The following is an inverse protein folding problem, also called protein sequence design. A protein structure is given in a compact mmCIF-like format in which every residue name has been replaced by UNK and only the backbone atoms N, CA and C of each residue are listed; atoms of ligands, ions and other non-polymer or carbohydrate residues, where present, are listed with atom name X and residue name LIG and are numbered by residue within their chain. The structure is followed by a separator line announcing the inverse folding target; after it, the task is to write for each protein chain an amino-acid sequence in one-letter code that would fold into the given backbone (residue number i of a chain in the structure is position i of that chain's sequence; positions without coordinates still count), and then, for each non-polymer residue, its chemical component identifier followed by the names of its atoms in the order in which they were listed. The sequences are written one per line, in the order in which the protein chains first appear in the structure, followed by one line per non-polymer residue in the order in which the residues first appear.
data_IF_207863660745
#
_entry.id   IF_207863660745
#
_cell.length_a   1.000
_cell.length_b   1.000
_cell.length_c   1.000
_cell.angle_alpha   90.00
_cell.angle_beta   90.00
_cell.angle_gamma   90.00
#
_symmetry.space_group_name_H-M   'P 1'
#
loop_
_entity.id
_entity.type
_entity.pdbx_description
1 polymer ?
#
# COMPACT_ATOMS: atom_id res chain seq x y z
N UNK A 1 -1.02 24.73 10.39
CA UNK A 1 0.23 24.15 10.32
C UNK A 1 0.43 22.67 11.66
N UNK A 2 1.07 21.61 11.70
CA UNK A 2 1.28 20.85 13.02
C UNK A 2 2.01 21.77 13.50
N UNK A 3 2.18 21.37 15.32
CA UNK A 3 3.13 21.88 15.92
C UNK A 3 4.10 21.01 16.68
N UNK A 4 5.10 20.45 16.57
CA UNK A 4 5.64 19.53 17.40
C UNK A 4 6.31 20.08 18.54
N UNK A 5 5.82 19.56 19.95
CA UNK A 5 6.78 20.15 21.28
C UNK A 5 8.24 19.30 21.30
N UNK A 6 8.22 17.72 20.62
CA UNK A 6 9.64 17.32 21.13
C UNK A 6 9.74 16.68 19.95
N UNK A 7 11.02 16.23 19.79
CA UNK A 7 11.50 15.52 18.59
C UNK A 7 12.75 14.01 19.55
N UNK A 8 12.25 13.23 18.76
CA UNK A 8 12.92 12.02 19.47
C UNK A 8 13.04 10.83 18.53
N UNK A 9 14.43 10.66 18.31
CA UNK A 9 15.09 9.43 17.58
C UNK A 9 15.31 8.52 18.41
N UNK A 10 14.42 7.19 17.81
CA UNK A 10 14.02 5.92 18.87
C UNK A 10 15.32 5.42 18.41
N UNK A 11 16.09 4.88 19.86
CA UNK A 11 17.29 4.08 19.47
C UNK A 11 16.86 2.22 19.73
N UNK A 12 15.60 1.97 19.94
CA UNK A 12 14.51 0.82 20.04
C UNK A 12 13.48 0.95 19.49
N UNK A 13 13.09 -0.56 18.46
CA UNK A 13 11.86 -0.30 18.63
C UNK A 13 11.07 -0.46 20.41
N UNK A 14 11.51 -1.02 21.22
CA UNK A 14 10.64 -0.74 22.60
C UNK A 14 10.96 0.48 22.80
N UNK A 15 11.40 1.48 22.81
CA UNK A 15 11.26 2.54 23.30
C UNK A 15 10.69 3.63 22.26
N UNK A 16 10.39 3.27 20.39
CA UNK A 16 9.52 3.74 20.20
C UNK A 16 8.25 3.32 20.15
N UNK A 17 8.04 1.92 20.27
CA UNK A 17 6.93 1.66 21.02
C UNK A 17 6.37 1.78 22.48
N UNK A 18 6.30 2.32 23.35
CA UNK A 18 6.25 2.97 24.48
C UNK A 18 6.18 4.64 24.84
N UNK A 19 6.83 5.05 23.66
CA UNK A 19 6.54 6.35 23.31
C UNK A 19 5.13 6.49 22.75
N UNK A 20 4.52 5.67 21.84
CA UNK A 20 4.07 5.42 21.45
C UNK A 20 2.87 5.24 21.68
N UNK A 21 2.20 4.56 22.87
CA UNK A 21 1.42 4.49 23.47
C UNK A 21 0.57 6.07 24.03
N UNK A 22 1.28 6.75 24.07
CA UNK A 22 0.79 7.82 24.19
C UNK A 22 -0.14 8.90 22.94
N UNK A 23 -1.33 8.76 22.61
CA UNK A 23 -2.17 9.17 21.89
C UNK A 23 -2.07 10.18 21.33
N UNK A 24 -0.95 10.97 21.86
CA UNK A 24 -0.59 12.48 21.45
C UNK A 24 0.64 12.43 20.28
N UNK A 25 1.81 11.19 20.83
CA UNK A 25 2.29 11.01 20.11
C UNK A 25 2.46 10.61 18.55
N UNK A 26 3.64 10.56 18.08
CA UNK A 26 3.40 10.41 16.37
C UNK A 26 4.46 9.82 16.10
N UNK A 27 4.09 8.73 15.50
CA UNK A 27 5.67 8.11 14.88
C UNK A 27 5.48 8.84 13.22
N UNK A 28 6.44 9.50 12.74
CA UNK A 28 7.01 9.94 11.92
C UNK A 28 7.54 8.65 10.74
N UNK A 29 6.42 8.97 9.06
CA UNK A 29 7.56 8.52 8.41
C UNK A 29 8.07 9.45 7.32
N UNK A 30 7.44 9.64 6.09
CA UNK A 30 8.20 10.78 5.13
C UNK A 30 7.61 11.88 5.68
N UNK A 31 6.23 11.98 6.87
CA UNK A 31 5.44 13.33 6.67
C UNK A 31 4.92 13.84 6.04
N UNK A 32 4.67 13.33 5.07
CA UNK A 32 4.03 14.29 3.39
C UNK A 32 2.21 13.97 4.32
N UNK A 33 1.67 13.43 4.44
CA UNK A 33 0.76 14.15 5.47
C UNK A 33 0.52 14.34 6.54
N UNK A 34 1.47 14.04 7.72
CA UNK A 34 1.15 14.57 8.72
C UNK A 34 1.39 16.54 8.65
N UNK A 35 2.28 17.08 8.45
CA UNK A 35 2.44 18.09 8.02
C UNK A 35 1.83 19.28 7.49
N UNK A 36 0.91 18.20 6.62
CA UNK A 36 -0.56 19.40 6.20
C UNK A 36 -1.72 19.03 7.03
N UNK A 37 -1.54 18.29 8.66
CA UNK A 37 -2.05 18.30 9.60
C UNK A 37 -2.18 19.94 10.17
N UNK A 38 -3.26 19.78 11.03
CA UNK A 38 -3.45 21.18 11.95
C UNK A 38 -3.54 20.27 13.53
N UNK A 39 -3.01 21.41 14.24
CA UNK A 39 -3.03 20.38 15.75
C UNK A 39 -1.62 20.96 16.12
N UNK A 40 -1.45 19.45 17.21
CA UNK A 40 -0.38 20.03 18.74
C UNK A 40 0.03 18.01 18.49
N UNK A 41 1.21 17.59 17.72
CA UNK A 41 2.48 16.45 18.43
C UNK A 41 2.74 16.98 19.36
N UNK A 42 2.45 15.87 20.52
CA UNK A 42 3.65 16.04 21.94
C UNK A 42 5.06 15.48 21.53
N UNK A 43 4.93 14.48 21.42
CA UNK A 43 6.25 13.50 20.65
C UNK A 43 6.06 13.11 19.24
N UNK A 44 6.97 13.68 18.38
CA UNK A 44 7.39 13.15 16.89
C UNK A 44 8.43 12.48 17.46
N UNK A 45 8.23 10.46 17.06
CA UNK A 45 9.12 9.86 17.27
C UNK A 45 10.13 8.93 15.95
N UNK A 46 10.98 9.40 15.18
CA UNK A 46 11.63 9.07 14.28
C UNK A 46 12.26 7.82 14.41
N UNK A 47 12.03 6.85 13.69
CA UNK A 47 12.68 5.17 13.49
C UNK A 47 14.02 5.54 12.38
N UNK A 48 14.01 6.18 12.04
CA UNK A 48 15.20 6.60 11.41
C UNK A 48 16.97 5.57 11.62
N UNK A 49 17.07 5.70 13.11
CA UNK A 49 18.42 4.97 13.90
C UNK A 49 17.52 3.21 14.08
N UNK A 50 16.97 3.21 13.09
CA UNK A 50 16.40 1.65 13.53
C UNK A 50 16.39 0.92 12.48
N UNK A 51 17.48 0.89 11.68
CA UNK A 51 17.81 0.46 10.07
C UNK A 51 16.71 -0.01 9.45
N UNK A 52 15.16 0.46 9.51
CA UNK A 52 13.96 -0.10 8.50
C UNK A 52 14.05 0.85 7.11
N UNK A 53 15.34 1.09 6.65
CA UNK A 53 15.02 1.77 5.49
C UNK A 53 15.78 1.39 4.13
N UNK A 54 16.16 -0.61 4.85
CA UNK A 54 16.18 -1.03 3.37
C UNK A 54 15.63 -2.28 2.85
N UNK A 55 15.35 -2.63 1.66
CA UNK A 55 14.75 -3.91 1.33
C UNK A 55 16.23 -4.95 1.09
N UNK A 56 15.81 -5.72 1.87
CA UNK A 56 16.33 -7.37 1.95
C UNK A 56 15.13 -8.35 0.65
N UNK A 57 16.90 -8.97 0.21
CA UNK A 57 16.00 -9.87 -0.86
C UNK A 57 16.52 -11.62 -0.21
N UNK A 58 15.82 -12.40 -0.21
CA UNK A 58 16.21 -14.18 -0.13
C UNK A 58 15.73 -14.67 -0.98
N UNK A 59 16.01 -15.88 -1.28
CA UNK A 59 15.06 -16.90 -1.70
C UNK A 59 13.65 -17.03 -1.90
N UNK A 60 13.13 -17.07 -0.72
CA UNK A 60 12.03 -16.94 -0.29
C UNK A 60 11.25 -15.77 -0.23
N UNK A 61 11.43 -14.39 -0.10
CA UNK A 61 10.89 -13.09 0.22
C UNK A 61 11.35 -12.15 0.24
N UNK A 62 11.26 -10.87 0.19
CA UNK A 62 11.07 -9.69 0.45
C UNK A 62 10.69 -9.06 1.70
N UNK A 63 12.06 -8.90 2.26
CA UNK A 63 11.56 -8.21 3.85
C UNK A 63 11.78 -6.79 3.26
N UNK A 64 10.57 -5.67 3.26
CA UNK A 64 10.81 -4.17 3.05
C UNK A 64 10.78 -3.46 4.30
N UNK A 65 11.54 -3.07 4.64
CA UNK A 65 11.00 -1.88 5.92
C UNK A 65 10.42 -0.88 6.01
N UNK A 66 9.63 -0.47 6.62
CA UNK A 66 8.20 0.94 7.21
C UNK A 66 8.87 1.98 6.78
N UNK A 67 10.56 2.18 6.35
CA UNK A 67 10.99 3.44 6.37
C UNK A 67 11.98 3.44 5.37
N UNK A 68 11.70 2.05 4.49
CA UNK A 68 12.36 2.30 2.72
C UNK A 68 11.32 3.15 2.01
N UNK A 69 11.68 4.04 1.10
CA UNK A 69 10.96 4.87 0.27
C UNK A 69 10.07 4.12 -0.91
N UNK A 70 9.33 4.96 -1.07
CA UNK A 70 8.59 4.58 -2.74
C UNK A 70 9.53 4.66 -3.65
N UNK A 71 10.43 5.35 -3.54
CA UNK A 71 11.63 5.36 -4.62
C UNK A 71 12.24 4.34 -5.01
N UNK A 72 12.61 3.73 -3.04
CA UNK A 72 13.62 2.62 -3.64
C UNK A 72 12.88 1.19 -4.27
N UNK A 73 11.12 1.70 -3.77
CA UNK A 73 10.08 0.19 -4.19
C UNK A 73 10.51 0.41 -6.28
N UNK A 74 10.23 2.20 -6.40
CA UNK A 74 10.43 2.04 -7.70
C UNK A 74 11.62 1.78 -8.63
N UNK A 75 12.70 1.81 -7.86
CA UNK A 75 14.29 1.24 -8.66
C UNK A 75 14.63 -0.08 -8.07
N UNK A 76 13.87 -0.79 -7.16
CA UNK A 76 14.81 -2.25 -6.94
C UNK A 76 14.32 -2.80 -8.07
N UNK A 77 15.78 -3.37 -8.70
CA UNK A 77 15.33 -4.10 -9.84
C UNK A 77 14.93 -5.92 -9.32
N UNK A 78 15.31 -6.90 -8.13
CA UNK A 78 14.81 -8.02 -7.97
C UNK A 78 13.33 -7.75 -7.81
N UNK A 79 12.54 -6.75 -6.96
CA UNK A 79 11.01 -6.99 -6.96
C UNK A 79 10.54 -6.29 -7.72
N UNK A 80 11.32 -5.51 -8.66
CA UNK A 80 10.40 -5.42 -10.19
C UNK A 80 10.57 -6.37 -10.98
N UNK A 81 11.81 -7.33 -11.33
CA UNK A 81 11.48 -8.19 -12.21
C UNK A 81 10.61 -9.29 -11.43
N UNK A 82 10.84 -9.60 -10.13
CA UNK A 82 9.80 -10.59 -9.27
C UNK A 82 7.98 -10.32 -9.81
N UNK A 83 7.65 -9.16 -10.09
CA UNK A 83 6.31 -7.95 -10.30
C UNK A 83 6.24 -8.26 -11.51
N UNK A 84 7.09 -8.40 -12.09
CA UNK A 84 6.96 -7.85 -14.15
C UNK A 84 6.78 -6.21 -14.22
N UNK A 85 7.77 -5.20 -13.36
CA UNK A 85 7.11 -4.00 -13.21
C UNK A 85 6.21 -3.54 -12.49
N UNK A 86 5.17 -4.40 -12.14
CA UNK A 86 3.73 -3.97 -11.04
C UNK A 86 3.96 -2.71 -9.90
N UNK A 87 5.25 -2.86 -9.66
CA UNK A 87 5.36 -2.90 -7.90
C UNK A 87 5.79 -1.47 -8.72
N UNK A 88 6.85 -0.95 -9.35
CA UNK A 88 7.26 0.48 -9.81
C UNK A 88 5.65 0.86 -10.50
N UNK A 89 5.02 0.37 -11.60
CA UNK A 89 4.02 1.03 -12.17
C UNK A 89 2.95 1.70 -11.17
N UNK A 90 2.75 1.18 -9.69
CA UNK A 90 2.03 1.50 -8.73
C UNK A 90 2.74 2.75 -8.19
N UNK A 91 3.93 3.10 -8.23
CA UNK A 91 4.44 4.13 -7.39
C UNK A 91 4.77 5.41 -8.33
N UNK A 92 5.39 4.76 -9.34
CA UNK A 92 5.96 5.65 -10.54
C UNK A 92 5.11 7.28 -10.52
N UNK A 93 3.66 7.17 -10.30
CA UNK A 93 2.76 8.64 -10.95
C UNK A 93 2.28 8.98 -9.31
N UNK A 94 3.06 8.48 -8.34
CA UNK A 94 2.55 8.80 -7.34
C UNK A 94 3.38 10.73 -7.26
N UNK A 95 2.83 11.55 -7.10
CA UNK A 95 3.31 12.54 -7.30
C UNK A 95 4.62 12.99 -8.01
N UNK A 96 5.69 12.99 -7.30
CA UNK A 96 7.21 13.58 -8.43
C UNK A 96 8.04 13.00 -7.67
N UNK A 97 9.58 12.35 -7.86
CA UNK A 97 10.31 12.09 -7.65
C UNK A 97 10.65 12.58 -6.20
N UNK A 98 10.66 13.51 -5.72
CA UNK A 98 11.08 14.06 -4.64
C UNK A 98 10.15 13.72 -3.68
N UNK A 99 9.12 13.78 -3.82
CA UNK A 99 7.45 13.23 -3.27
C UNK A 99 7.81 11.52 -3.04
N UNK A 100 8.34 10.79 -3.53
CA UNK A 100 8.56 9.64 -3.27
C UNK A 100 10.22 9.10 -2.91
N UNK A 101 10.90 9.98 -2.96
CA UNK A 101 12.36 9.96 -1.71
C UNK A 101 11.77 10.32 -0.50
N UNK A 102 10.59 10.94 0.09
CA UNK A 102 10.33 11.14 1.35
C UNK A 102 8.93 9.91 1.95
N UNK A 103 8.52 9.34 0.99
CA UNK A 103 7.24 9.08 1.13
C UNK A 103 7.62 7.43 1.58
N UNK A 104 7.22 7.25 2.54
CA UNK A 104 7.82 5.61 3.20
C UNK A 104 6.97 4.84 3.27
N UNK A 105 7.03 3.40 2.84
CA UNK A 105 6.49 2.13 2.56
C UNK A 105 5.53 1.93 3.59
N UNK A 106 6.20 2.13 4.89
CA UNK A 106 5.15 2.28 6.20
C UNK A 106 4.26 2.62 6.23
N UNK A 107 4.79 4.56 6.07
CA UNK A 107 3.35 5.55 6.10
C UNK A 107 2.35 5.02 4.69
N UNK A 108 2.50 4.81 3.87
CA UNK A 108 1.54 4.16 2.89
C UNK A 108 0.88 3.21 3.16
N UNK A 109 1.53 2.22 3.86
CA UNK A 109 0.59 0.70 4.59
C UNK A 109 -0.37 1.09 5.73
N UNK A 110 0.01 1.62 6.83
CA UNK A 110 -0.13 2.06 7.74
C UNK A 110 -1.01 3.09 7.59
N UNK A 111 -1.32 4.14 7.01
CA UNK A 111 -2.19 4.86 6.60
C UNK A 111 -3.39 4.28 6.35
N UNK A 112 -3.92 2.97 5.41
CA UNK A 112 -5.11 2.53 5.33
C UNK A 112 -5.46 3.49 4.19
N UNK A 113 -5.05 4.96 3.60
CA UNK A 113 -5.76 5.57 2.62
C UNK A 113 -5.97 4.52 1.86
N UNK A 114 -7.95 5.22 1.15
CA UNK A 114 -8.46 4.98 0.51
C UNK A 114 -7.67 4.84 -1.27
N UNK A 115 -6.96 5.92 -1.12
CA UNK A 115 -6.43 6.04 -2.69
C UNK A 115 -4.76 5.53 -3.17
N UNK A 116 -4.42 4.38 -1.99
CA UNK A 116 -2.99 3.88 -1.71
C UNK A 116 -2.85 2.87 -2.42
N UNK A 117 -2.27 3.34 -3.82
CA UNK A 117 -1.31 2.50 -5.15
C UNK A 117 -1.01 1.45 -4.51
N UNK A 118 0.08 1.62 -2.83
CA UNK A 118 0.99 0.86 -2.48
C UNK A 118 0.10 -0.26 -1.99
N UNK A 119 -0.67 0.00 -0.92
CA UNK A 119 -1.35 -0.77 -0.57
C UNK A 119 -2.04 -1.70 -1.45
N UNK A 120 -2.79 -1.13 -2.51
CA UNK A 120 -3.33 -1.89 -3.82
C UNK A 120 -2.59 -2.66 -4.31
N UNK A 121 -1.28 -2.42 -4.44
CA UNK A 121 -0.85 -3.67 -5.78
C UNK A 121 0.12 -4.91 -4.94
N UNK A 122 -0.02 -4.64 -3.27
CA UNK A 122 1.02 -5.57 -2.44
C UNK A 122 -0.41 -6.32 -1.82
N UNK A 123 -2.05 -5.96 -1.71
CA UNK A 123 -2.78 -6.59 -1.68
C UNK A 123 -3.14 -7.59 -2.37
N UNK A 124 -2.71 -7.70 -3.52
CA UNK A 124 -3.02 -8.67 -4.92
C UNK A 124 -1.74 -9.53 -4.38
N UNK A 125 -1.10 -9.76 -4.12
CA UNK A 125 0.38 -10.58 -3.96
C UNK A 125 0.45 -11.30 -2.18
N UNK A 126 1.31 -12.26 -1.98
CA UNK A 126 1.43 -12.86 -1.27
C UNK A 126 2.11 -12.10 -0.11
N UNK A 127 1.36 -11.03 0.75
CA UNK A 127 2.28 -9.60 1.70
C UNK A 127 1.63 -10.06 2.79
N UNK A 128 2.58 -9.76 3.36
CA UNK A 128 2.66 -9.39 5.08
C UNK A 128 2.81 -8.67 5.44
N UNK A 129 2.49 -8.17 6.90
CA UNK A 129 2.90 -7.06 7.56
C UNK A 129 3.78 -7.49 9.18
N UNK A 130 4.79 -7.37 9.72
CA UNK A 130 5.22 -7.82 10.57
C UNK A 130 5.20 -5.95 11.47
N UNK A 131 4.47 -6.87 12.66
CA UNK A 131 3.91 -5.21 13.76
C UNK A 131 5.08 -5.87 14.93
N UNK A 132 5.15 -4.27 15.57
CA UNK A 132 6.47 -5.20 16.80
C UNK A 132 5.76 -5.70 17.77
N UNK A 133 5.00 -5.84 18.26
CA UNK A 133 4.25 -6.42 19.33
C UNK A 133 3.13 -7.75 18.59
N UNK A 134 2.42 -7.24 17.62
CA UNK A 134 1.09 -7.65 16.70
C UNK A 134 1.87 -9.07 16.02
N UNK A 135 3.35 -8.97 15.59
CA UNK A 135 3.62 -10.18 14.81
C UNK A 135 3.43 -10.11 13.59
N UNK A 136 3.14 -11.31 12.71
CA UNK A 136 3.69 -11.23 11.54
C UNK A 136 1.99 -11.74 11.58
N UNK A 137 1.29 -10.53 10.30
CA UNK A 137 -0.52 -10.57 10.02
C UNK A 137 -0.37 -10.00 8.59
N UNK A 138 -1.35 -11.22 8.32
CA UNK A 138 -1.45 -11.16 6.46
C UNK A 138 -2.23 -10.17 5.81
N UNK A 139 -1.72 -9.42 4.96
CA UNK A 139 -1.83 -7.75 4.52
C UNK A 139 -2.89 -7.60 4.22
N UNK A 140 -4.12 -8.63 3.81
CA UNK A 140 -5.31 -8.78 4.18
C UNK A 140 -6.35 -8.32 5.09
N UNK A 141 -5.75 -9.08 5.95
CA UNK A 141 -6.33 -9.32 6.89
C UNK A 141 -6.19 -8.08 7.95
N UNK A 142 -4.61 -7.21 8.17
CA UNK A 142 -4.27 -6.07 8.71
C UNK A 142 -5.28 -5.05 8.22
N UNK A 143 -5.44 -4.89 6.46
CA UNK A 143 -6.08 -3.85 5.93
C UNK A 143 -7.74 -3.66 6.51
N UNK A 144 -8.04 -4.67 7.05
CA UNK A 144 -9.28 -4.70 7.68
C UNK A 144 -9.47 -4.26 9.30
N UNK A 145 -7.99 -4.57 10.07
CA UNK A 145 -8.00 -4.18 11.02
C UNK A 145 -8.27 -2.61 11.86
N UNK A 146 -9.17 -2.43 12.88
CA UNK A 146 -8.82 -0.67 13.55
C UNK A 146 -7.30 -0.68 13.85
N UNK A 147 -7.04 0.61 13.86
CA UNK A 147 -5.73 1.70 14.04
C UNK A 147 -5.79 1.52 15.42
N UNK A 148 -4.50 0.68 15.72
CA UNK A 148 -3.86 0.97 17.03
C UNK A 148 -3.09 1.36 17.31
N UNK A 149 -2.05 1.45 18.36
CA UNK A 149 -0.63 1.93 18.56
C UNK A 149 0.64 1.06 18.61
N UNK A 150 0.84 0.08 17.82
CA UNK A 150 1.68 -0.60 17.65
C UNK A 150 2.23 -0.20 16.12
N UNK A 151 3.79 -0.96 16.31
CA UNK A 151 4.71 -0.35 14.86
C UNK A 151 4.34 -0.87 14.25
N UNK A 152 4.40 -0.78 12.80
CA UNK A 152 4.72 -1.59 11.69
C UNK A 152 6.11 -1.53 11.46
N UNK A 153 7.13 -2.85 11.21
CA UNK A 153 8.01 -3.07 11.42
C UNK A 153 8.45 -3.27 9.83
N UNK A 154 8.08 -3.63 9.17
CA UNK A 154 8.53 -4.63 7.56
C UNK A 154 7.16 -4.93 7.05
N UNK A 155 7.27 -5.11 5.46
CA UNK A 155 6.21 -5.41 5.01
C UNK A 155 6.86 -6.61 3.98
N UNK A 156 6.59 -7.96 4.51
CA UNK A 156 7.21 -9.20 3.90
C UNK A 156 6.20 -9.62 2.66
N UNK A 157 6.77 -9.77 1.51
CA UNK A 157 6.28 -10.26 0.02
C UNK A 157 7.08 -11.45 -0.36
N UNK A 158 6.33 -12.71 -0.19
CA UNK A 158 6.45 -14.28 -0.10
C UNK A 158 6.81 -13.92 -1.77
N UNK A 159 7.88 -14.85 -2.16
CA UNK A 159 8.29 -14.87 -3.88
C UNK A 159 7.60 -16.08 -4.48
N UNK A 160 6.02 -16.07 -3.72
CA UNK A 160 4.66 -17.18 -3.93
C UNK A 160 5.27 -16.98 -5.84
N UNK A 161 5.33 -17.91 -6.67
CA UNK A 161 4.96 -17.75 -8.37
C UNK A 161 3.92 -17.07 -8.68
N UNK A 162 4.05 -16.05 -9.05
CA UNK A 162 2.75 -15.19 -9.51
C UNK A 162 2.61 -14.01 -10.69
N UNK A 163 1.71 -14.04 -11.57
CA UNK A 163 2.06 -12.63 -12.23
C UNK A 163 1.03 -11.74 -12.02
N UNK A 164 1.29 -10.39 -12.15
CA UNK A 164 0.48 -9.51 -11.26
C UNK A 164 0.03 -8.10 -12.86
N UNK A 165 -0.29 -7.97 -12.90
CA UNK A 165 -0.80 -6.30 -13.41
C UNK A 165 -1.25 -4.95 -12.81
N UNK A 166 -0.40 -4.41 -12.24
CA UNK A 166 -0.93 -3.06 -11.86
C UNK A 166 -1.74 -1.77 -12.74
N UNK A 167 -2.67 -1.66 -12.94
CA UNK A 167 -3.39 -0.44 -13.66
C UNK A 167 -3.49 0.21 -12.75
N UNK A 168 -4.11 1.76 -13.27
CA UNK A 168 -4.48 2.95 -12.74
C UNK A 168 -5.32 3.58 -13.93
N UNK A 169 -6.91 4.61 -13.27
CA UNK A 169 -7.02 5.72 -14.00
C UNK A 169 -6.88 6.75 -13.22
N UNK A 170 -6.71 8.03 -14.19
CA UNK A 170 -6.17 9.44 -13.04
C UNK A 170 -6.72 10.34 -14.13
N UNK A 171 -6.96 11.71 -13.31
CA UNK A 171 -7.59 12.61 -13.89
C UNK A 171 -6.21 13.39 -14.77
N UNK A 172 -5.18 13.38 -13.95
CA UNK A 172 -3.85 14.07 -14.43
C UNK A 172 -2.63 12.54 -13.46
N UNK A 173 -1.46 12.56 -14.74
CA UNK A 173 -0.94 11.93 -14.50
C UNK A 173 0.05 11.86 -13.29
N UNK A 174 0.30 12.72 -12.38
CA UNK A 174 0.56 12.81 -11.04
C UNK A 174 -0.94 13.02 -9.84
N UNK A 175 -1.76 13.34 -10.08
CA UNK A 175 -2.77 12.86 -9.20
C UNK A 175 -3.23 11.94 -8.97
N UNK A 176 -3.99 12.05 -7.41
CA UNK A 176 -4.54 10.52 -6.83
C UNK A 176 -5.35 9.96 -8.05
N UNK A 177 -5.39 8.31 -7.97
CA UNK A 177 -5.89 7.51 -8.95
C UNK A 177 -8.04 8.03 -8.52
N UNK A 178 -8.34 7.77 -9.93
CA UNK A 178 -9.76 7.82 -9.37
C UNK A 178 -10.06 6.55 -9.71
N UNK A 179 -9.23 5.01 -10.22
CA UNK A 179 -9.35 4.22 -9.51
C UNK A 179 -7.81 3.66 -9.86
N UNK A 180 -7.72 2.83 -8.80
CA UNK A 180 -6.40 1.65 -8.85
C UNK A 180 -7.02 0.32 -8.81
N UNK A 181 -6.18 -0.21 -9.56
CA UNK A 181 -6.49 -1.94 -9.61
C UNK A 181 -5.28 -2.43 -9.77
N UNK A 182 -5.42 -3.40 -9.30
CA UNK A 182 -3.91 -4.77 -9.32
C UNK A 182 -4.92 -6.10 -9.30
N UNK A 183 -4.37 -6.86 -10.38
CA UNK A 183 -4.66 -8.08 -10.67
C UNK A 183 -4.00 -9.11 -10.51
N UNK A 184 -3.56 -10.17 -9.90
CA UNK A 184 -2.66 -11.24 -9.86
C UNK A 184 -3.05 -12.59 -10.29
N UNK A 185 -2.23 -13.17 -10.78
CA UNK A 185 -2.81 -15.05 -10.79
C UNK A 185 -1.31 -15.87 -10.13
N UNK A 186 -1.70 -16.53 -9.14
CA UNK A 186 -1.27 -17.20 -7.97
C UNK A 186 -1.38 -18.34 -7.70
N UNK A 187 -1.21 -19.36 -7.64
CA UNK A 187 -1.72 -20.65 -7.03
C UNK A 187 -2.93 -21.07 -7.72
N UNK A 188 -3.24 -20.88 -8.47
CA UNK A 188 -4.28 -21.30 -9.79
C UNK A 188 -5.76 -20.54 -9.35
N UNK A 189 -5.52 -19.86 -8.77
CA UNK A 189 -6.22 -18.46 -8.44
C UNK A 189 -6.20 -16.84 -8.93
N UNK A 190 -7.16 -16.28 -9.35
CA UNK A 190 -7.33 -14.94 -9.84
C UNK A 190 -7.65 -14.39 -8.29
N UNK A 191 -6.65 -12.77 -7.91
CA UNK A 191 -6.61 -11.85 -6.96
C UNK A 191 -6.45 -10.47 -7.57
N UNK A 192 -7.65 -10.00 -7.09
CA UNK A 192 -7.81 -8.57 -8.13
C UNK A 192 -8.47 -7.59 -6.45
N UNK A 193 -6.81 -6.51 -6.55
CA UNK A 193 -7.65 -5.53 -5.86
C UNK A 193 -7.82 -4.55 -6.20
N UNK A 194 -8.74 -3.73 -5.65
CA UNK A 194 -9.33 -2.65 -6.11
C UNK A 194 -9.56 -1.41 -4.94
N UNK A 195 -8.85 -0.15 -5.28
CA UNK A 195 -8.15 0.40 -4.66
C UNK A 195 -8.91 2.20 -5.42
N UNK A 196 -8.87 3.11 -4.18
CA UNK A 196 -9.20 4.54 -4.64
C UNK A 196 -10.66 4.61 -5.04
N UNK A 197 -11.52 4.11 -4.64
CA UNK A 197 -12.97 3.84 -4.76
C UNK A 197 -14.06 4.44 -3.89
N UNK A 198 -13.93 5.33 -3.03
CA UNK A 198 -13.13 6.56 -2.10
C UNK A 198 -13.02 5.65 -1.22
N UNK A 199 -13.00 4.52 -0.60
CA UNK A 199 -12.64 3.24 0.41
C UNK A 199 -11.49 2.93 0.51
N UNK A 200 -11.16 2.33 1.29
CA UNK A 200 -9.60 1.28 1.46
C UNK A 200 -9.81 0.43 0.25
N UNK A 201 -8.75 -0.14 -0.02
CA UNK A 201 -8.28 -1.09 -1.16
C UNK A 201 -9.14 -2.45 -0.42
N UNK A 202 -9.67 -3.09 -1.66
CA UNK A 202 -10.66 -4.42 -1.59
C UNK A 202 -9.48 -5.86 -2.18
N UNK A 203 -9.83 -7.03 -1.58
CA UNK A 203 -9.21 -7.67 -2.38
C UNK A 203 -10.66 -8.69 -2.42
N UNK A 204 -10.63 -8.96 -3.74
CA UNK A 204 -11.21 -10.16 -4.37
C UNK A 204 -10.57 -11.36 -4.91
N UNK A 205 -10.80 -12.83 -4.62
CA UNK A 205 -10.56 -13.81 -5.58
C UNK A 205 -11.47 -14.77 -5.96
N UNK A 206 -10.95 -15.55 -7.22
CA UNK A 206 -11.51 -16.30 -7.60
C UNK A 206 -10.44 -17.46 -8.28
N UNK A 207 -10.71 -18.96 -8.30
CA UNK A 207 -10.47 -19.67 -9.18
C UNK A 207 -11.13 -19.82 -10.99
N UNK A 208 -11.83 -18.89 -11.48
CA UNK A 208 -12.47 -18.78 -12.29
C UNK A 208 -12.34 -17.33 -13.03
N UNK A 209 -11.82 -17.41 -14.38
CA UNK A 209 -11.54 -15.67 -14.98
C UNK A 209 -12.86 -15.61 -15.18
N UNK A 210 -13.89 -16.48 -15.86
CA UNK A 210 -15.34 -16.03 -15.90
C UNK A 210 -16.25 -15.30 -15.19
N UNK A 211 -16.47 -13.94 -15.40
CA UNK A 211 -17.72 -13.25 -14.92
C UNK A 211 -16.71 -12.36 -13.55
N UNK A 212 -15.71 -13.16 -13.12
CA UNK A 212 -15.15 -12.49 -12.09
C UNK A 212 -14.85 -10.76 -12.26
N UNK A 213 -14.85 -10.12 -13.08
CA UNK A 213 -14.83 -8.45 -13.41
C UNK A 213 -16.05 -8.21 -12.88
N UNK A 214 -17.05 -8.59 -13.64
CA UNK A 214 -18.55 -8.75 -13.35
C UNK A 214 -19.14 -8.36 -11.88
N UNK A 215 -18.87 -9.45 -10.82
CA UNK A 215 -18.78 -9.77 -9.98
C UNK A 215 -18.25 -8.83 -9.05
N UNK A 216 -16.87 -8.56 -9.24
CA UNK A 216 -16.15 -7.60 -8.45
C UNK A 216 -16.60 -6.23 -8.88
N UNK A 217 -17.34 -5.83 -9.84
CA UNK A 217 -18.33 -4.59 -10.13
C UNK A 217 -19.32 -4.40 -9.41
N UNK A 218 -19.94 -5.39 -9.45
CA UNK A 218 -21.33 -5.41 -8.67
C UNK A 218 -21.31 -5.57 -7.18
N UNK A 219 -19.98 -6.21 -6.03
CA UNK A 219 -19.89 -6.64 -4.77
C UNK A 219 -18.61 -5.15 -4.52
N UNK A 220 -18.40 -4.54 -5.06
CA UNK A 220 -17.04 -3.55 -4.69
C UNK A 220 -18.04 -2.11 -4.22
N UNK A 221 -18.04 -1.93 -3.44
CA UNK A 221 -18.54 -0.41 -2.89
C UNK A 221 -17.90 0.52 -3.59
N UNK A 222 -18.90 1.53 -4.12
CA UNK A 222 -18.03 2.57 -4.85
C UNK A 222 -18.54 4.10 -4.39
N UNK A 223 -18.32 5.37 -4.15
CA UNK A 223 -18.88 6.27 -4.09
C UNK A 223 -18.43 7.00 -4.53
N UNK A 224 -19.14 8.33 -5.03
CA UNK A 224 -18.46 9.69 -5.59
C UNK A 224 -17.71 10.32 -5.24
N UNK A 225 -16.86 11.35 -5.81
CA UNK A 225 -16.15 12.52 -5.32
C UNK A 225 -15.73 13.55 -6.47
N UNK A 226 -14.96 14.69 -6.23
CA UNK A 226 -14.54 15.41 -7.16
C UNK A 226 -13.92 14.83 -8.81
N UNK A 227 -13.24 13.83 -7.59
CA UNK A 227 -12.59 12.75 -9.10
C UNK A 227 -13.17 11.81 -10.10
N UNK A 228 -14.36 11.66 -9.85
CA UNK A 228 -15.52 10.77 -10.82
C UNK A 228 -16.21 10.27 -9.66
N UNK A 229 -17.53 9.99 -10.62
CA UNK A 229 -18.91 9.47 -10.01
C UNK A 229 -19.06 7.77 -9.57
N UNK A 230 -19.10 7.55 -8.52
CA UNK A 230 -19.70 6.40 -8.48
C UNK A 230 -20.15 5.38 -9.36
N UNK A 231 -20.67 5.28 -9.80
CA UNK A 231 -21.20 4.88 -11.81
C UNK A 231 -19.63 4.60 -12.55
N UNK A 232 -18.94 5.68 -12.70
CA UNK A 232 -18.18 5.59 -13.61
C UNK A 232 -16.80 4.62 -12.82
N UNK A 233 -16.81 4.49 -11.53
CA UNK A 233 -15.67 3.93 -11.04
C UNK A 233 -16.11 2.38 -11.17
N UNK A 234 -17.57 1.99 -10.72
CA UNK A 234 -17.77 0.69 -10.46
C UNK A 234 -17.91 -0.02 -12.26
N UNK A 235 -18.01 0.99 -13.46
CA UNK A 235 -17.45 1.13 -14.64
C UNK A 235 -16.33 0.76 -14.69
N UNK A 236 -15.45 1.80 -14.39
CA UNK A 236 -13.96 0.92 -14.20
C UNK A 236 -13.11 0.01 -13.94
N UNK A 237 -14.05 -0.42 -12.40
CA UNK A 237 -13.31 -1.89 -12.20
C UNK A 237 -13.68 -2.92 -12.66
N UNK A 238 -14.76 -3.15 -13.96
CA UNK A 238 -15.25 -4.04 -14.35
C UNK A 238 -14.07 -4.10 -15.86
N UNK A 239 -13.55 -2.75 -16.41
CA UNK A 239 -13.08 -2.63 -17.25
C UNK A 239 -11.33 -2.98 -17.22
N UNK A 240 -11.03 -2.88 -16.34
CA UNK A 240 -9.56 -2.66 -15.85
C UNK A 240 -8.96 -4.18 -15.39
N UNK A 241 -9.82 -4.82 -14.56
CA UNK A 241 -9.75 -6.13 -14.11
C UNK A 241 -10.10 -6.94 -15.88
N UNK A 242 -11.24 -6.45 -16.52
CA UNK A 242 -10.60 -7.13 -17.32
C UNK A 242 -9.76 -7.43 -18.38
N UNK A 243 -9.14 -5.94 -18.18
CA UNK A 243 -7.70 -5.51 -19.06
C UNK A 243 -7.35 -6.14 -18.57
N UNK A 244 -6.72 -6.43 -16.93
CA UNK A 244 -5.52 -7.24 -16.29
C UNK A 244 -5.59 -8.62 -16.32
N UNK A 245 -6.78 -8.89 -17.05
CA UNK A 245 -6.73 -10.70 -16.95
C UNK A 245 -6.42 -10.80 -18.13
N UNK A 246 -6.72 -10.14 -19.48
CA UNK A 246 -6.67 -10.46 -20.48
C UNK A 246 -4.76 -10.47 -20.63
N UNK A 247 -4.34 -9.39 -20.07
CA UNK A 247 -3.14 -9.22 -20.10
C UNK A 247 -2.37 -10.40 -19.42
N UNK A 248 -2.85 -11.52 -18.06
CA UNK A 248 -2.17 -12.45 -17.94
C UNK A 248 -2.78 -13.56 -18.72
N UNK A 249 -2.97 -13.54 -19.54
CA UNK A 249 -3.44 -14.90 -20.36
C UNK A 249 -5.01 -15.32 -19.88
N UNK A 250 -5.61 -14.75 -19.36
CA UNK A 250 -7.17 -15.57 -18.48
C UNK A 250 -8.33 -15.27 -19.40
N UNK A 251 -7.94 -15.19 -20.55
CA UNK A 251 -9.13 -14.99 -22.10
C UNK A 251 -9.01 -16.30 -22.82
#
# INVERSE_FOLDING_TARGET
MITIQKYVRAQTLEEAWQLNQNKRNRILGGMLWLRLGKGSVNTAIDLCDLGLNTIEETEDQFSIGAMATLRDLELHEGLNAYSGGAVAAAVKDIVGVQFRNMATVGGSIWGRFGFSDVLTVFLAMDAYVQLYKGGIVPLEQFAKMKKDNDILVRLILKKTPCKIVYTSVRNQRTDFPVLACAVAYMNGCYRASVGARPARAMLFCSEKSEGFASFIAENAPTEGNLRGSAAYRTHLIKVLVERAMKELGGM
#
